data_IF_726180591487
#
_entry.id   IF_726180591487
#
_cell.length_a   1.000
_cell.length_b   1.000
_cell.length_c   1.000
_cell.angle_alpha   90.00
_cell.angle_beta   90.00
_cell.angle_gamma   90.00
#
_symmetry.space_group_name_H-M   'P 1'
#
loop_
_entity.id
_entity.type
_entity.pdbx_description
1 polymer ?
#
# COMPACT_ATOMS: atom_id res chain seq x y z
N UNK A 1 21.58 18.97 18.93
CA UNK A 1 20.47 19.35 18.39
C UNK A 1 20.28 19.95 16.43
N UNK A 2 20.55 21.07 16.26
CA UNK A 2 20.17 21.43 14.96
C UNK A 2 21.46 20.42 13.74
N UNK A 3 22.19 19.69 14.14
CA UNK A 3 22.45 18.99 13.84
C UNK A 3 22.37 17.67 12.92
N UNK A 4 21.16 17.26 14.20
CA UNK A 4 21.16 15.88 13.60
C UNK A 4 20.00 15.90 13.59
N UNK A 5 18.73 16.99 13.74
CA UNK A 5 17.52 17.73 12.88
C UNK A 5 17.75 17.34 11.09
N UNK A 6 19.01 18.18 10.92
CA UNK A 6 19.05 18.28 9.28
C UNK A 6 19.79 16.81 9.00
N UNK A 7 20.33 15.90 9.99
CA UNK A 7 20.69 14.70 9.42
C UNK A 7 19.91 13.66 9.11
N UNK A 8 18.94 13.57 9.97
CA UNK A 8 17.39 13.39 9.77
C UNK A 8 16.53 13.45 8.32
N UNK A 9 16.46 15.18 8.14
CA UNK A 9 15.43 15.54 7.37
C UNK A 9 16.10 15.43 5.76
N UNK A 10 17.50 15.25 5.84
CA UNK A 10 18.12 14.32 4.40
C UNK A 10 18.13 13.11 4.20
N UNK A 11 18.29 12.14 5.59
CA UNK A 11 18.16 11.09 5.30
C UNK A 11 16.14 10.83 4.84
N UNK A 12 15.36 11.61 5.44
CA UNK A 12 13.94 11.06 4.98
C UNK A 12 13.53 11.60 3.18
N UNK A 13 14.93 12.63 2.87
CA UNK A 13 14.52 13.57 1.81
C UNK A 13 15.14 12.50 1.30
N UNK A 14 16.41 11.95 0.88
CA UNK A 14 17.08 10.64 0.17
C UNK A 14 15.89 9.90 0.15
N UNK A 15 15.13 9.25 1.54
CA UNK A 15 14.48 7.44 1.63
C UNK A 15 12.79 8.43 0.16
N UNK A 16 12.56 9.40 0.23
CA UNK A 16 11.79 9.50 -0.52
C UNK A 16 12.22 9.69 -2.00
N UNK A 17 13.19 10.18 -2.16
CA UNK A 17 13.67 10.46 -4.10
C UNK A 17 13.81 8.98 -4.19
N UNK A 18 14.23 7.56 -3.63
CA UNK A 18 14.19 5.95 -3.62
C UNK A 18 12.88 5.86 -4.27
N UNK A 19 11.96 6.54 -3.06
CA UNK A 19 10.65 5.35 -3.36
C UNK A 19 10.01 6.35 -4.60
N UNK A 20 10.27 7.44 -4.44
CA UNK A 20 9.41 8.13 -6.11
C UNK A 20 10.25 7.63 -7.00
N UNK A 21 11.59 7.41 -7.33
CA UNK A 21 12.53 6.72 -8.19
C UNK A 21 11.63 5.39 -8.41
N UNK A 22 11.34 4.77 -8.02
CA UNK A 22 10.68 3.34 -7.54
C UNK A 22 9.74 3.01 -7.99
N UNK A 23 8.65 3.79 -7.87
CA UNK A 23 7.01 4.35 -8.28
C UNK A 23 7.31 4.44 -9.92
N UNK A 24 8.17 5.45 -10.58
CA UNK A 24 8.04 6.06 -11.55
C UNK A 24 8.50 4.81 -12.48
N UNK A 25 9.54 4.01 -12.43
CA UNK A 25 10.39 2.97 -12.94
C UNK A 25 8.65 1.28 -12.85
N UNK A 26 8.61 1.53 -11.95
CA UNK A 26 7.46 0.11 -11.80
C UNK A 26 5.99 0.72 -12.76
N UNK A 27 5.79 2.29 -12.52
CA UNK A 27 4.49 2.64 -13.12
C UNK A 27 5.11 2.18 -14.80
N UNK A 28 5.85 2.41 -14.93
CA UNK A 28 6.34 2.33 -16.60
C UNK A 28 6.49 0.27 -17.22
N UNK A 29 6.94 -0.36 -15.97
CA UNK A 29 6.98 -1.95 -17.01
C UNK A 29 6.85 -2.79 -15.98
N UNK A 30 6.59 -2.33 -14.54
CA UNK A 30 5.98 -3.27 -13.69
C UNK A 30 6.92 -4.08 -12.61
N UNK A 31 7.30 -4.93 -11.99
CA UNK A 31 8.27 -5.56 -10.92
C UNK A 31 9.67 -5.70 -11.81
N UNK A 32 9.38 -5.98 -13.52
CA UNK A 32 11.11 -6.37 -13.97
C UNK A 32 11.42 -4.94 -14.13
N UNK A 33 10.80 -3.78 -14.31
CA UNK A 33 11.43 -2.45 -14.68
C UNK A 33 12.52 -2.31 -13.65
N UNK A 34 11.95 -2.38 -11.88
CA UNK A 34 12.49 -1.69 -11.13
C UNK A 34 13.83 -2.81 -10.64
N UNK A 35 14.72 -2.40 -11.39
CA UNK A 35 16.36 -2.72 -10.84
C UNK A 35 16.72 -2.06 -10.12
N UNK A 36 17.52 -2.22 -8.92
CA UNK A 36 18.60 -1.88 -7.74
C UNK A 36 19.48 -0.46 -8.57
N UNK A 37 20.47 -1.26 -9.61
CA UNK A 37 21.41 0.37 -10.13
C UNK A 37 20.38 1.34 -10.87
N UNK A 38 19.09 1.16 -11.64
CA UNK A 38 18.26 1.85 -11.94
C UNK A 38 17.27 2.84 -11.16
N UNK A 39 16.98 2.19 -10.04
CA UNK A 39 16.53 3.19 -9.10
C UNK A 39 18.04 4.22 -8.36
N UNK A 40 19.03 3.62 -8.30
CA UNK A 40 20.13 4.67 -7.52
C UNK A 40 20.43 5.27 -8.39
N UNK A 41 20.60 5.48 -9.90
CA UNK A 41 21.06 6.20 -10.91
C UNK A 41 19.46 7.34 -10.81
N UNK A 42 18.75 6.84 -11.02
CA UNK A 42 17.57 7.49 -11.13
C UNK A 42 16.76 8.56 -9.62
N UNK A 43 17.59 8.03 -8.72
CA UNK A 43 17.20 8.65 -7.17
C UNK A 43 18.46 9.84 -6.86
N UNK A 44 19.40 9.58 -7.71
CA UNK A 44 20.89 9.99 -7.43
C UNK A 44 21.27 10.08 -6.20
N UNK A 45 21.82 8.48 -6.08
CA UNK A 45 22.24 7.64 -4.97
C UNK A 45 23.50 6.98 -5.24
N UNK A 46 24.47 6.71 -4.84
CA UNK A 46 24.93 5.61 -4.81
C UNK A 46 24.81 4.23 -4.42
N UNK A 47 24.71 3.43 -5.31
CA UNK A 47 24.16 1.87 -5.20
C UNK A 47 23.96 1.06 -3.84
N UNK A 48 25.55 1.64 -2.81
CA UNK A 48 25.85 1.32 -1.87
C UNK A 48 24.88 2.07 -0.57
N UNK A 49 24.72 2.54 -1.00
CA UNK A 49 23.68 4.46 0.06
C UNK A 49 22.24 3.49 -0.57
N UNK A 50 21.41 3.15 -1.89
CA UNK A 50 20.40 2.33 -1.86
C UNK A 50 20.40 1.06 -0.95
N UNK A 51 21.06 0.19 -1.06
CA UNK A 51 20.91 -0.93 -0.53
C UNK A 51 21.11 -0.99 0.85
N UNK A 52 21.71 0.03 1.58
CA UNK A 52 21.55 0.49 3.11
C UNK A 52 20.36 0.75 3.69
N UNK A 53 18.98 1.37 2.75
CA UNK A 53 17.76 1.65 2.98
C UNK A 53 17.05 1.30 2.78
N UNK A 54 17.50 -0.13 1.82
CA UNK A 54 16.44 -1.01 1.16
C UNK A 54 17.40 -1.93 0.38
N UNK A 55 17.05 -3.57 1.31
CA UNK A 55 17.93 -4.43 1.28
C UNK A 55 17.67 -5.24 0.08
N UNK A 56 16.94 -5.50 -0.25
CA UNK A 56 16.47 -5.97 -2.08
C UNK A 56 15.22 -5.29 -2.88
N UNK A 57 14.78 -5.56 -3.71
CA UNK A 57 13.70 -5.01 -4.42
C UNK A 57 12.68 -5.25 -4.04
N UNK A 58 12.34 -6.19 -3.08
CA UNK A 58 11.20 -6.28 -2.54
C UNK A 58 10.73 -5.57 -1.59
N UNK A 59 11.83 -5.30 -0.55
CA UNK A 59 11.93 -3.88 0.89
C UNK A 59 11.02 -3.14 0.21
N UNK A 60 11.78 -2.94 -0.92
CA UNK A 60 11.57 -0.94 -1.45
C UNK A 60 10.14 -1.34 -2.07
N UNK A 61 9.22 -2.32 -2.61
CA UNK A 61 8.72 -2.60 -3.37
C UNK A 61 7.64 -2.40 -2.37
N UNK A 62 7.67 -2.85 -1.57
CA UNK A 62 6.85 -3.22 -0.32
C UNK A 62 6.44 -1.70 0.48
N UNK A 63 7.56 -1.19 0.83
CA UNK A 63 7.81 0.25 1.28
C UNK A 63 7.16 1.15 0.41
N UNK A 64 7.38 1.50 -1.21
CA UNK A 64 6.02 2.06 -2.14
C UNK A 64 4.72 1.60 -2.12
N UNK A 65 4.40 0.52 -1.39
CA UNK A 65 3.30 0.17 -1.30
C UNK A 65 2.75 0.78 -0.08
N UNK A 66 3.60 0.93 1.03
CA UNK A 66 3.13 1.72 1.82
C UNK A 66 2.85 3.07 1.87
N UNK A 67 3.93 4.06 1.06
CA UNK A 67 3.65 5.13 0.76
C UNK A 67 2.57 5.34 -0.04
N UNK A 68 2.15 4.93 -1.06
CA UNK A 68 1.20 4.67 -1.97
C UNK A 68 0.04 4.18 -0.99
N UNK A 69 -0.59 3.71 -0.04
CA UNK A 69 -1.48 3.59 1.01
C UNK A 69 -1.54 4.89 1.69
N UNK A 70 -0.19 5.48 2.31
CA UNK A 70 -0.27 6.97 2.95
C UNK A 70 -0.40 7.71 2.45
N UNK A 71 -0.75 8.28 1.03
CA UNK A 71 -0.86 8.80 -0.15
C UNK A 71 -2.85 9.20 0.10
N UNK A 72 -3.24 7.69 -0.05
CA UNK A 72 -4.62 7.60 -0.22
C UNK A 72 -4.75 7.70 0.90
N UNK A 73 -4.56 7.73 2.37
CA UNK A 73 -5.09 8.07 3.49
C UNK A 73 -4.76 9.44 3.50
N UNK A 74 -4.14 10.01 2.97
CA UNK A 74 -4.03 11.45 3.37
C UNK A 74 -4.80 12.55 2.63
N UNK A 75 -5.28 11.60 1.41
CA UNK A 75 -6.21 12.43 0.43
C UNK A 75 -7.87 11.37 0.88
N UNK A 76 -8.03 11.02 1.78
CA UNK A 76 -9.05 10.56 2.73
C UNK A 76 -9.47 11.63 3.92
N UNK A 77 -8.52 11.59 4.53
CA UNK A 77 -8.70 12.64 6.17
C UNK A 77 -9.09 13.95 5.41
N UNK A 78 -8.81 14.35 4.09
CA UNK A 78 -9.01 15.97 3.75
C UNK A 78 -10.63 15.82 2.97
N UNK A 79 -11.13 14.84 3.21
CA UNK A 79 -12.58 14.70 2.77
C UNK A 79 -13.35 13.52 3.78
N UNK A 80 -14.89 14.43 3.75
CA UNK A 80 -15.79 13.28 4.79
C UNK A 80 -16.04 11.93 3.68
N UNK A 81 -15.55 10.91 4.54
CA UNK A 81 -16.18 9.21 3.92
C UNK A 81 -17.55 9.27 3.96
N UNK A 82 -18.23 9.17 2.74
CA UNK A 82 -19.68 9.31 2.66
C UNK A 82 -20.03 7.49 3.31
N UNK A 83 -21.54 7.81 4.14
CA UNK A 83 -22.30 6.37 4.69
C UNK A 83 -22.33 6.57 5.67
N UNK A 84 -23.96 5.50 5.92
CA UNK A 84 -24.32 5.98 7.23
C UNK A 84 -23.91 5.08 8.01
N UNK A 85 -24.10 3.94 7.74
CA UNK A 85 -23.52 2.97 8.12
C UNK A 85 -21.72 2.57 7.96
N UNK A 86 -21.14 1.73 9.53
CA UNK A 86 -20.06 1.12 8.59
C UNK A 86 -19.71 0.32 7.58
N UNK A 87 -20.44 -0.40 7.28
CA UNK A 87 -20.55 -1.01 5.73
C UNK A 87 -20.56 0.06 4.54
N UNK A 88 -21.31 0.66 4.43
CA UNK A 88 -20.97 1.93 3.72
C UNK A 88 -19.77 2.80 3.39
N UNK A 89 -19.36 3.03 4.44
CA UNK A 89 -18.06 3.29 4.50
C UNK A 89 -16.72 2.64 4.36
N UNK A 90 -17.17 1.62 4.63
CA UNK A 90 -15.50 0.68 4.65
C UNK A 90 -15.74 0.48 3.11
N UNK A 91 -16.91 -0.11 2.65
CA UNK A 91 -17.16 -0.28 1.60
C UNK A 91 -16.39 0.94 0.43
N UNK A 92 -16.72 2.25 0.53
CA UNK A 92 -16.38 3.49 0.05
C UNK A 92 -14.98 3.53 -0.27
N UNK A 93 -14.27 3.13 1.08
CA UNK A 93 -12.99 3.42 1.39
C UNK A 93 -12.11 2.29 0.69
N UNK A 94 -12.79 1.42 0.32
CA UNK A 94 -12.12 -0.07 -0.19
C UNK A 94 -11.80 0.05 -1.26
N UNK A 95 -12.87 -0.05 -2.09
CA UNK A 95 -13.62 1.27 -3.62
C UNK A 95 -12.53 2.06 -3.87
N UNK A 96 -12.50 3.22 -3.36
CA UNK A 96 -11.42 4.45 -3.73
C UNK A 96 -9.89 3.97 -3.42
N UNK A 97 -9.66 3.13 -2.91
CA UNK A 97 -8.01 2.79 -2.94
C UNK A 97 -7.93 1.33 -3.96
N UNK A 98 -8.86 0.84 -4.17
CA UNK A 98 -8.88 0.03 -5.35
C UNK A 98 -9.00 0.52 -6.46
N UNK A 99 -9.74 1.12 -6.96
CA UNK A 99 -9.62 2.02 -8.01
C UNK A 99 -8.58 3.31 -8.61
N UNK A 100 -8.35 3.49 -7.35
CA UNK A 100 -6.51 4.16 -6.97
C UNK A 100 -5.38 3.13 -7.46
N UNK A 101 -5.51 1.85 -7.18
CA UNK A 101 -4.24 0.83 -7.67
C UNK A 101 -4.88 0.78 -8.87
N UNK A 102 -5.89 0.16 -9.57
CA UNK A 102 -6.41 -0.12 -10.76
C UNK A 102 -5.81 0.92 -12.10
N UNK A 103 -5.69 1.99 -11.72
CA UNK A 103 -5.44 3.07 -12.54
C UNK A 103 -3.57 3.31 -13.17
N UNK A 104 -3.29 2.69 -12.14
CA UNK A 104 -2.05 1.97 -12.71
C UNK A 104 -1.41 0.94 -12.73
N UNK A 105 -1.86 -0.43 -13.85
CA UNK A 105 -1.90 -1.57 -13.90
C UNK A 105 -0.69 -2.30 -13.58
N UNK A 106 0.34 -1.61 -13.88
CA UNK A 106 2.10 -1.86 -14.14
C UNK A 106 2.50 -1.53 -12.23
N UNK A 107 2.37 -0.84 -11.97
CA UNK A 107 3.08 0.01 -10.65
C UNK A 107 1.87 -1.16 -9.33
N UNK A 108 0.89 -1.72 -9.56
CA UNK A 108 -0.01 -2.63 -8.94
C UNK A 108 0.48 -4.08 -9.08
N UNK A 109 0.93 -4.57 -10.06
CA UNK A 109 1.64 -6.05 -10.47
C UNK A 109 2.91 -5.86 -9.44
N UNK A 110 3.58 -4.68 -9.49
CA UNK A 110 5.21 -4.95 -8.75
C UNK A 110 4.71 -4.65 -7.73
N UNK A 111 4.09 -4.26 -6.94
CA UNK A 111 3.64 -3.51 -5.73
C UNK A 111 3.17 -5.38 -5.21
N UNK A 112 2.06 -5.66 -5.55
CA UNK A 112 1.23 -7.20 -5.72
C UNK A 112 2.18 -8.02 -5.44
N UNK A 113 3.20 -8.15 -6.36
CA UNK A 113 4.05 -9.23 -6.66
C UNK A 113 4.98 -9.34 -5.61
N UNK A 114 5.69 -8.13 -5.42
CA UNK A 114 6.62 -7.79 -4.18
C UNK A 114 5.67 -8.22 -2.89
N UNK A 115 4.97 -7.91 -2.59
CA UNK A 115 4.06 -8.35 -1.22
C UNK A 115 3.76 -9.78 -1.04
N UNK A 116 3.27 -9.87 -2.13
CA UNK A 116 2.99 -11.46 -2.16
C UNK A 116 4.08 -12.42 -2.05
N UNK A 117 5.17 -11.98 -2.15
CA UNK A 117 6.36 -13.07 -2.32
C UNK A 117 7.37 -12.28 -1.19
N UNK A 118 7.19 -11.65 -0.57
CA UNK A 118 7.79 -10.97 0.59
C UNK A 118 8.26 -12.20 1.79
N UNK A 119 9.13 -12.37 2.55
CA UNK A 119 9.68 -13.41 3.29
C UNK A 119 9.79 -12.52 4.82
N UNK A 120 10.03 -12.95 5.95
CA UNK A 120 10.12 -12.52 6.80
C UNK A 120 11.52 -11.75 7.16
N UNK A 121 12.49 -11.18 6.35
CA UNK A 121 13.50 -10.22 6.84
C UNK A 121 12.74 -8.56 5.75
N UNK A 122 11.43 -8.77 5.25
CA UNK A 122 10.82 -7.82 4.63
C UNK A 122 9.70 -7.18 5.86
N UNK A 123 9.57 -7.80 7.19
CA UNK A 123 8.01 -8.07 8.27
C UNK A 123 7.86 -6.89 8.79
N UNK A 124 8.70 -5.70 8.89
CA UNK A 124 8.70 -4.55 9.35
C UNK A 124 7.89 -3.50 8.11
N UNK A 125 8.38 -3.59 6.90
CA UNK A 125 7.60 -3.55 5.52
C UNK A 125 6.29 -3.60 5.30
N UNK A 126 6.11 -5.36 5.78
CA UNK A 126 4.78 -6.04 5.89
C UNK A 126 3.75 -5.59 6.77
N UNK A 127 4.48 -5.50 7.90
CA UNK A 127 3.46 -5.09 9.32
C UNK A 127 3.39 -2.86 8.81
N UNK A 128 3.87 -2.55 8.39
CA UNK A 128 3.51 -1.09 8.35
C UNK A 128 2.26 -0.88 6.86
N UNK A 129 2.50 -2.00 5.93
CA UNK A 129 1.41 -1.91 4.71
C UNK A 129 0.29 -2.68 6.06
N UNK A 130 0.36 -3.41 6.69
CA UNK A 130 -0.91 -4.32 7.41
C UNK A 130 -1.43 -3.12 8.23
N UNK A 131 -0.72 -2.58 8.80
CA UNK A 131 -0.94 -1.67 10.40
C UNK A 131 -1.88 -0.26 9.22
N UNK A 132 -1.38 0.30 8.15
CA UNK A 132 -2.40 1.23 7.21
C UNK A 132 -3.42 1.01 7.31
N UNK A 133 -3.50 -0.44 6.39
CA UNK A 133 -5.30 -1.33 6.34
C UNK A 133 -5.79 -1.00 7.34
N UNK A 134 -4.96 -1.84 8.28
CA UNK A 134 -6.33 -1.58 9.67
C UNK A 134 -6.58 -0.37 10.13
N UNK A 135 -5.55 0.12 9.83
CA UNK A 135 -6.31 1.84 10.44
C UNK A 135 -7.36 2.25 9.52
N UNK A 136 -6.94 2.32 8.71
CA UNK A 136 -8.30 2.80 7.63
C UNK A 136 -9.23 2.04 6.80
N UNK A 137 -9.32 0.78 7.54
CA UNK A 137 -10.86 0.11 7.75
C UNK A 137 -11.36 0.44 9.17
N UNK A 138 -10.63 0.68 10.10
CA UNK A 138 -11.44 0.62 11.34
C UNK A 138 -11.92 1.97 11.76
N UNK A 139 -10.84 2.57 10.81
CA UNK A 139 -11.85 4.27 11.10
C UNK A 139 -13.07 4.55 10.21
N UNK A 140 -12.91 3.79 9.14
CA UNK A 140 -13.78 3.84 8.31
C UNK A 140 -15.55 3.33 9.48
N UNK A 141 -15.10 2.24 9.98
CA UNK A 141 -16.15 1.49 10.81
C UNK A 141 -16.68 2.58 11.91
N UNK A 142 -15.80 3.11 12.66
CA UNK A 142 -16.02 4.10 13.65
C UNK A 142 -14.73 5.32 14.24
N UNK A 143 -15.34 6.09 14.60
CA UNK A 143 -14.44 7.39 15.18
C UNK A 143 -13.93 7.19 16.53
N UNK A 144 -14.28 6.34 17.12
CA UNK A 144 -13.56 6.07 18.43
C UNK A 144 -12.54 4.78 18.48
N UNK A 145 -12.03 4.39 19.53
CA UNK A 145 -10.74 3.52 19.19
C UNK A 145 -11.63 1.80 18.99
N UNK A 146 -10.86 1.63 18.04
CA UNK A 146 -11.30 -0.01 17.49
C UNK A 146 -11.14 -0.86 18.17
N UNK A 147 -12.17 -1.65 18.52
CA UNK A 147 -12.81 -2.79 19.33
C UNK A 147 -11.78 -3.74 18.65
N UNK A 148 -11.13 -4.86 19.29
CA UNK A 148 -10.40 -6.25 18.73
C UNK A 148 -11.54 -6.64 17.90
N UNK A 149 -12.67 -6.47 17.62
CA UNK A 149 -13.58 -7.33 16.70
C UNK A 149 -13.08 -6.64 15.34
N UNK A 150 -12.82 -5.27 15.13
CA UNK A 150 -12.76 -4.51 14.61
C UNK A 150 -11.74 -4.56 13.70
N UNK A 151 -10.76 -4.69 14.69
CA UNK A 151 -9.58 -4.72 13.94
C UNK A 151 -9.34 -6.37 13.73
N UNK A 152 -10.13 -7.65 14.15
CA UNK A 152 -10.23 -8.57 12.83
C UNK A 152 -10.86 -8.59 11.99
N UNK A 153 -11.91 -8.01 12.02
CA UNK A 153 -12.52 -7.68 10.32
C UNK A 153 -11.75 -6.85 9.52
N UNK A 154 -11.10 -5.72 9.96
CA UNK A 154 -10.42 -5.34 8.92
C UNK A 154 -8.98 -6.31 8.52
N UNK A 155 -8.49 -6.73 9.30
CA UNK A 155 -7.69 -7.70 8.89
C UNK A 155 -8.09 -8.91 7.58
N UNK A 156 -9.39 -9.18 8.37
CA UNK A 156 -9.64 -10.40 6.91
C UNK A 156 -10.15 -9.54 5.86
N UNK A 157 -10.89 -8.18 5.54
CA UNK A 157 -11.25 -7.68 4.33
C UNK A 157 -9.72 -7.43 3.91
N UNK A 158 -8.52 -6.95 4.75
CA UNK A 158 -7.37 -6.86 3.75
C UNK A 158 -7.09 -8.21 3.32
N UNK A 159 -6.95 -9.34 3.75
CA UNK A 159 -6.40 -10.67 3.39
C UNK A 159 -7.41 -10.84 2.01
N UNK A 160 -8.72 -10.60 1.97
CA UNK A 160 -9.33 -10.91 0.65
C UNK A 160 -8.85 -9.50 -0.25
N UNK A 161 -8.93 -8.38 -0.32
CA UNK A 161 -8.60 -7.42 -0.80
C UNK A 161 -7.04 -7.48 -1.43
N UNK A 162 -5.97 -8.17 -0.90
CA UNK A 162 -4.63 -8.74 -1.30
C UNK A 162 -5.11 -9.92 -2.26
N UNK A 163 -5.96 -10.70 -2.15
CA UNK A 163 -5.83 -12.11 -2.92
C UNK A 163 -7.25 -11.71 -4.22
N UNK A 164 -7.93 -10.38 -4.28
CA UNK A 164 -8.46 -10.00 -5.36
C UNK A 164 -7.52 -9.50 -5.91
N UNK A 165 -6.80 -8.38 -5.43
CA UNK A 165 -5.54 -7.46 -6.03
C UNK A 165 -4.49 -8.99 -6.77
N UNK A 166 -4.25 -9.82 -6.53
CA UNK A 166 -3.39 -10.54 -6.98
C UNK A 166 -4.35 -11.21 -8.22
N UNK A 167 -5.40 -11.57 -8.10
CA UNK A 167 -6.46 -12.23 -8.96
C UNK A 167 -6.61 -11.35 -10.71
N UNK A 168 -6.61 -10.09 -10.01
CA UNK A 168 -6.89 -8.89 -11.24
C UNK A 168 -5.78 -8.73 -11.53
N UNK A 169 -3.84 -8.82 -11.23
CA UNK A 169 -3.21 -8.58 -11.66
C UNK A 169 -2.51 -9.59 -12.60
N UNK A 170 -3.20 -10.82 -12.20
CA UNK A 170 -3.06 -12.49 -12.96
C UNK A 170 -3.60 -12.29 -13.87
N UNK A 171 -4.58 -11.50 -13.99
CA UNK A 171 -6.15 -11.50 -15.63
C UNK A 171 -6.97 -12.46 -15.04
N UNK A 172 -6.88 -13.17 -13.66
CA UNK A 172 -8.01 -14.21 -13.24
C UNK A 172 -9.22 -13.44 -13.16
N UNK A 173 -9.20 -11.87 -13.07
CA UNK A 173 -10.58 -11.32 -12.15
C UNK A 173 -10.38 -10.00 -13.04
N UNK A 174 -11.99 -9.34 -13.55
CA UNK A 174 -12.05 -8.48 -13.94
C UNK A 174 -12.18 -6.98 -12.78
N UNK A 175 -11.94 -5.91 -13.03
CA UNK A 175 -12.29 -5.37 -12.33
C UNK A 175 -13.42 -5.21 -11.47
N UNK A 176 -14.85 -5.93 -12.50
CA UNK A 176 -16.35 -5.91 -12.07
C UNK A 176 -16.03 -6.85 -10.88
N UNK A 177 -15.25 -8.13 -11.23
CA UNK A 177 -15.38 -9.38 -10.66
C UNK A 177 -14.86 -8.82 -8.94
N UNK A 178 -13.39 -8.24 -9.39
CA UNK A 178 -13.19 -7.82 -7.65
C UNK A 178 -13.82 -7.00 -7.01
N UNK A 179 -14.40 -5.53 -7.42
CA UNK A 179 -15.70 -4.90 -7.09
C UNK A 179 -17.07 -6.02 -6.32
N UNK A 180 -17.55 -6.57 -7.24
CA UNK A 180 -18.45 -7.49 -6.43
C UNK A 180 -17.91 -8.46 -4.97
N UNK A 181 -17.24 -9.11 -5.66
CA UNK A 181 -16.38 -9.68 -4.50
C UNK A 181 -15.71 -9.34 -3.25
N UNK A 182 -15.72 -7.88 -3.59
CA UNK A 182 -15.21 -6.69 -2.05
C UNK A 182 -16.17 -6.43 -1.77
N UNK A 183 -17.05 -6.03 -2.36
CA UNK A 183 -19.31 -6.08 -1.42
C UNK A 183 -19.46 -7.06 -0.73
N UNK A 184 -19.26 -8.00 -1.54
CA UNK A 184 -19.84 -9.22 -0.69
C UNK A 184 -18.98 -9.42 0.46
N UNK A 185 -17.28 -9.65 0.40
CA UNK A 185 -16.99 -9.60 1.63
C UNK A 185 -17.15 -8.45 2.87
N UNK A 186 -17.21 -7.17 2.47
CA UNK A 186 -17.81 -6.39 3.50
C UNK A 186 -18.99 -6.14 3.71
N UNK A 187 -20.29 -6.77 3.02
CA UNK A 187 -21.64 -6.91 3.61
C UNK A 187 -21.48 -8.49 4.28
N UNK A 188 -20.88 -9.46 4.41
CA UNK A 188 -21.18 -10.70 5.36
C UNK A 188 -20.49 -9.68 6.93
N UNK A 189 -19.49 -9.35 6.50
CA UNK A 189 -18.62 -8.92 7.81
C UNK A 189 -19.22 -7.57 9.23
N UNK A 190 -19.98 -7.02 7.88
CA UNK A 190 -20.41 -5.67 8.49
C UNK A 190 -21.82 -5.35 8.49
N UNK A 191 -23.01 -6.36 7.90
CA UNK A 191 -24.39 -6.17 8.35
C UNK A 191 -25.06 -7.14 9.04
#
# INVERSE_FOLDING_TARGET
>A
MAGEELSSAAQRERRKRIVDATIALASKGGFDAVQMRAVADRADVALGTLYRYFPSKVHLLVSSLAVELERAQEKMDRTTVPGDSPYERVLFVLGRITRGLQRNPHLTEAMTRAFTFADASAGAEIDRVSWLMESMFTRAMSADEPTDEQKAIARVIGDVWLSNLVAWVTRRATATDVANRLELTVRLLLK
#
